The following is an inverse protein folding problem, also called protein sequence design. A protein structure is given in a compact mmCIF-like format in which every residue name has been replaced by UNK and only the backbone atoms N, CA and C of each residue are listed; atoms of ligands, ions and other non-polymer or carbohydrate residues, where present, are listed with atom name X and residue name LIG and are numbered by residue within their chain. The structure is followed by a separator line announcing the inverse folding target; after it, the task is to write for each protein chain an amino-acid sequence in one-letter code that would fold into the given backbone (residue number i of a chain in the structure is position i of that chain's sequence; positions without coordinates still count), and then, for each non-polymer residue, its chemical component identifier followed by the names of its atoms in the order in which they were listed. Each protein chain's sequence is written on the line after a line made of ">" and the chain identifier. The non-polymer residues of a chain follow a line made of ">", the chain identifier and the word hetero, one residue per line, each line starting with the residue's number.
data_IF_822445396590
#
_entry.id   IF_822445396590
#
_cell.length_a   1.000
_cell.length_b   1.000
_cell.length_c   1.000
_cell.angle_alpha   90.00
_cell.angle_beta   90.00
_cell.angle_gamma   90.00
#
_symmetry.space_group_name_H-M   'P 1'
#
loop_
_entity.id
_entity.type
_entity.pdbx_description
1 polymer ?
#
# COMPACT_ATOMS: atom_id res chain seq x y z
N UNK A 1 -4.90 15.73 4.92
CA UNK A 1 -5.44 15.53 4.13
C UNK A 1 -5.83 14.22 4.22
N UNK A 2 -7.33 14.00 3.91
CA UNK A 2 -8.47 12.91 4.53
C UNK A 2 -8.53 12.11 2.98
N UNK A 3 -7.98 10.75 3.49
CA UNK A 3 -8.42 10.07 1.82
C UNK A 3 -9.17 9.16 2.63
N UNK A 4 -10.36 9.01 1.76
CA UNK A 4 -12.19 8.21 2.19
C UNK A 4 -11.99 7.14 1.26
N UNK A 5 -11.28 6.15 1.26
CA UNK A 5 -11.53 4.68 1.13
C UNK A 5 -13.39 4.33 0.95
N UNK A 6 -13.78 4.71 -0.14
CA UNK A 6 -15.43 4.09 -0.57
C UNK A 6 -15.71 3.01 0.35
N UNK A 7 -17.08 3.45 1.27
CA UNK A 7 -17.97 2.71 1.98
C UNK A 7 -18.21 1.47 1.24
N UNK A 8 -17.22 0.37 2.33
CA UNK A 8 -17.19 -1.14 1.99
C UNK A 8 -17.72 -1.73 3.25
N UNK A 9 -18.20 -2.45 3.68
CA UNK A 9 -18.71 -3.44 5.03
C UNK A 9 -17.46 -4.11 5.01
N UNK A 10 -17.47 -4.07 6.13
CA UNK A 10 -16.47 -4.97 6.62
C UNK A 10 -15.19 -5.29 6.55
N UNK A 11 -14.32 -3.80 5.71
CA UNK A 11 -12.84 -3.67 5.79
C UNK A 11 -12.59 -2.66 5.53
N UNK A 12 -12.63 -1.79 6.76
CA UNK A 12 -11.41 -0.53 6.92
C UNK A 12 -10.03 -0.31 6.09
N UNK A 13 -9.93 0.46 4.83
CA UNK A 13 -8.62 0.70 3.86
C UNK A 13 -7.69 0.92 5.27
N UNK A 14 -6.32 0.21 5.03
CA UNK A 14 -5.05 -0.09 5.92
C UNK A 14 -4.50 0.84 5.35
N UNK A 15 -3.66 2.06 5.96
CA UNK A 15 -2.79 2.87 5.60
C UNK A 15 -1.41 2.69 6.20
N UNK A 16 0.19 1.96 5.66
CA UNK A 16 0.99 2.42 6.51
C UNK A 16 2.01 3.29 5.88
N UNK A 17 2.60 4.05 6.72
CA UNK A 17 3.70 4.84 6.05
C UNK A 17 4.95 4.20 5.96
N UNK A 18 5.90 4.50 5.06
CA UNK A 18 7.08 4.40 5.33
C UNK A 18 7.79 4.92 6.47
N UNK A 19 9.15 3.83 6.84
CA UNK A 19 9.43 4.73 8.10
C UNK A 19 10.40 5.88 8.12
N UNK A 20 10.95 6.40 6.68
CA UNK A 20 11.07 7.57 6.08
C UNK A 20 10.05 8.99 5.88
N UNK A 21 8.82 8.43 5.70
CA UNK A 21 7.49 8.61 6.13
C UNK A 21 7.08 9.30 4.66
N UNK A 22 8.09 9.11 3.41
CA UNK A 22 8.40 9.96 2.09
C UNK A 22 7.04 9.02 1.32
N UNK A 23 6.52 8.03 1.68
CA UNK A 23 5.61 7.00 0.93
C UNK A 23 4.98 6.79 1.91
N UNK A 24 3.36 6.10 1.23
CA UNK A 24 2.10 6.16 2.01
C UNK A 24 1.76 4.83 1.09
N UNK A 25 1.81 3.17 1.96
CA UNK A 25 0.75 2.30 1.35
C UNK A 25 0.02 2.24 1.82
N UNK A 26 -1.09 2.04 1.00
CA UNK A 26 -2.59 2.10 0.60
C UNK A 26 -3.48 0.95 0.52
N UNK A 27 -4.10 0.04 1.23
CA UNK A 27 -5.01 -0.97 0.89
C UNK A 27 -6.19 -0.75 1.06
N UNK A 28 -6.74 -0.70 -0.49
CA UNK A 28 -7.79 -0.79 -0.61
C UNK A 28 -8.79 -1.97 -0.79
N UNK A 29 -10.33 -2.15 0.10
CA UNK A 29 -10.59 -3.05 0.81
C UNK A 29 -10.76 -4.19 -0.41
N UNK A 30 -10.88 -5.68 0.19
CA UNK A 30 -10.94 -7.03 -1.07
C UNK A 30 -12.50 -6.63 -1.89
N UNK A 31 -13.18 -5.73 -2.22
CA UNK A 31 -13.95 -5.69 -3.21
C UNK A 31 -13.49 -4.57 -3.96
N UNK A 32 -12.57 -3.99 -4.02
CA UNK A 32 -11.36 -3.06 -4.96
C UNK A 32 -10.60 -3.48 -5.77
N UNK A 33 -9.98 -4.39 -4.81
CA UNK A 33 -8.70 -5.41 -5.35
C UNK A 33 -7.53 -4.27 -5.23
N UNK A 34 -7.38 -3.56 -5.40
CA UNK A 34 -6.30 -2.69 -5.17
C UNK A 34 -5.04 -2.35 -3.70
N UNK A 35 -4.07 -2.36 -4.45
CA UNK A 35 -3.36 -1.98 -3.15
C UNK A 35 -2.34 -0.67 -4.41
N UNK A 36 -1.98 0.59 -3.60
CA UNK A 36 -1.92 1.68 -3.67
C UNK A 36 -0.30 2.24 -3.08
N UNK A 37 0.38 2.74 -3.87
CA UNK A 37 1.51 3.37 -3.10
C UNK A 37 1.59 4.78 -4.06
N UNK A 38 1.68 5.77 -2.22
CA UNK A 38 1.31 7.36 -2.37
C UNK A 38 2.51 7.37 -2.14
N UNK A 39 3.08 9.10 -3.06
CA UNK A 39 3.73 10.01 -2.34
C UNK A 39 3.25 11.25 -1.38
N UNK A 40 3.87 10.81 -0.04
CA UNK A 40 3.10 11.70 1.13
C UNK A 40 3.07 13.37 0.61
N UNK A 41 4.37 13.60 -0.11
CA UNK A 41 4.50 15.37 0.08
C UNK A 41 3.81 16.15 -1.06
N UNK A 42 3.41 15.14 -2.07
CA UNK A 42 2.47 15.93 -3.34
C UNK A 42 1.11 14.89 -2.94
N UNK A 43 0.69 13.82 -2.61
CA UNK A 43 0.06 13.21 -2.32
C UNK A 43 -0.93 12.33 -3.72
N UNK A 44 0.40 12.27 -4.82
CA UNK A 44 0.24 11.28 -5.92
C UNK A 44 0.44 9.99 -5.61
N UNK A 45 -0.42 9.16 -6.56
CA UNK A 45 -0.21 7.72 -6.75
C UNK A 45 0.71 7.39 -7.51
N UNK A 46 2.07 7.09 -6.50
CA UNK A 46 3.06 6.27 -7.68
C UNK A 46 2.16 5.41 -8.10
N UNK A 47 2.26 4.26 -7.58
CA UNK A 47 2.00 3.05 -8.37
C UNK A 47 0.89 2.14 -7.62
N UNK A 48 0.16 1.40 -8.56
CA UNK A 48 -0.87 0.70 -8.23
C UNK A 48 -0.34 -0.82 -8.80
N UNK A 49 0.05 -1.60 -7.51
CA UNK A 49 0.09 -2.93 -6.77
C UNK A 49 -0.95 -4.25 -7.94
N UNK A 50 -0.28 -5.05 -8.56
CA UNK A 50 -1.36 -5.83 -9.27
C UNK A 50 -1.53 -6.88 -8.33
N UNK A 51 -2.06 -6.29 -7.10
CA UNK A 51 -2.19 -7.33 -5.92
C UNK A 51 -3.06 -7.15 -4.35
N UNK A 52 -3.35 -7.56 -4.07
CA UNK A 52 -4.83 -7.13 -2.94
C UNK A 52 -4.33 -7.87 -1.63
N UNK A 53 -4.21 -7.16 -0.26
CA UNK A 53 -3.66 -7.96 0.80
C UNK A 53 -4.61 -7.35 1.93
N UNK A 54 -4.77 -8.20 2.99
CA UNK A 54 -5.37 -7.75 3.81
C UNK A 54 -4.74 -6.74 5.39
N UNK A 55 -3.03 -6.66 5.17
CA UNK A 55 -2.24 -6.49 5.76
C UNK A 55 -1.00 -6.22 4.83
N UNK A 56 -0.27 -5.13 5.45
CA UNK A 56 0.72 -4.91 4.92
C UNK A 56 1.69 -3.73 6.01
N UNK A 57 3.29 -4.33 5.58
CA UNK A 57 3.95 -3.27 6.32
C UNK A 57 5.53 -3.41 5.50
N UNK A 58 5.95 -2.07 6.15
CA UNK A 58 7.81 -1.76 5.43
C UNK A 58 8.72 -3.11 6.10
N UNK A 59 9.65 -2.62 5.33
CA UNK A 59 10.74 -2.83 6.06
C UNK A 59 11.29 -1.84 6.50
N UNK A 60 12.16 -2.03 8.09
CA UNK A 60 12.45 -1.18 8.59
C UNK A 60 13.56 0.19 7.68
N UNK A 61 14.13 -0.36 6.85
CA UNK A 61 14.89 0.30 5.67
C UNK A 61 14.06 1.44 5.26
N UNK A 62 12.99 0.91 4.86
CA UNK A 62 12.39 1.65 3.79
C UNK A 62 12.02 0.96 2.31
N UNK A 63 12.67 -0.13 2.17
CA UNK A 63 13.22 -0.52 0.79
C UNK A 63 12.16 -1.48 0.01
N UNK A 64 11.48 -2.39 1.37
CA UNK A 64 10.93 -3.55 0.81
C UNK A 64 9.21 -2.87 1.40
N UNK A 65 8.58 -3.20 0.87
CA UNK A 65 7.03 -3.40 1.47
C UNK A 65 6.55 -5.02 1.68
N UNK A 66 5.96 -6.03 2.44
CA UNK A 66 5.31 -7.06 2.32
C UNK A 66 3.98 -6.50 2.02
N UNK A 67 3.29 -7.65 1.26
CA UNK A 67 1.92 -7.53 1.72
C UNK A 67 1.11 -8.92 1.83
N UNK A 68 0.74 -9.46 2.67
CA UNK A 68 -0.25 -11.06 2.95
C UNK A 68 -1.17 -10.80 2.58
N UNK A 69 -1.84 -11.85 1.35
CA UNK A 69 -3.24 -11.80 0.59
C UNK A 69 -2.90 -13.38 1.09
N UNK A 70 -4.13 -13.28 1.77
CA UNK A 70 -4.57 -14.80 2.39
C UNK A 70 -3.75 -16.13 3.15
N UNK A 71 -3.42 -16.68 2.27
CA UNK A 71 -1.85 -17.93 2.96
C UNK A 71 -1.11 -17.34 1.83
N UNK A 72 -0.72 -16.51 1.36
CA UNK A 72 0.63 -15.78 0.30
C UNK A 72 0.68 -14.47 0.87
N UNK A 73 2.36 -14.31 0.96
CA UNK A 73 3.13 -13.39 1.26
C UNK A 73 3.87 -12.48 0.03
N UNK A 74 3.35 -11.37 -0.33
CA UNK A 74 4.16 -10.72 -1.42
C UNK A 74 5.35 -9.93 -1.18
N UNK A 75 6.44 -9.55 -1.35
CA UNK A 75 7.68 -9.11 -1.16
C UNK A 75 8.25 -8.31 -2.09
N UNK A 76 7.83 -6.82 -2.08
CA UNK A 76 7.83 -5.94 -2.98
C UNK A 76 9.39 -4.58 -2.76
N UNK A 77 10.29 -4.78 -4.01
CA UNK A 77 10.88 -3.80 -3.91
C UNK A 77 10.35 -2.22 -4.04
N UNK A 78 10.33 -1.31 -3.17
CA UNK A 78 9.96 0.30 -2.90
C UNK A 78 10.40 0.91 -4.02
N UNK A 79 11.47 0.88 -4.44
CA UNK A 79 12.82 1.27 -5.77
C UNK A 79 12.43 0.87 -6.76
N UNK A 80 11.93 -0.73 -6.95
CA UNK A 80 11.71 -1.01 -8.50
C UNK A 80 10.22 -0.79 -8.97
N UNK A 81 9.58 -0.18 -7.91
CA UNK A 81 8.30 0.27 -8.14
C UNK A 81 8.54 1.66 -8.27
N UNK A 82 9.18 2.47 -8.18
CA UNK A 82 9.33 3.70 -8.34
C UNK A 82 9.86 3.59 -10.42
N UNK A 83 10.24 2.78 -10.87
CA UNK A 83 11.06 2.77 -12.08
C UNK A 83 10.71 2.18 -13.42
N UNK A 84 8.73 2.47 -13.60
CA UNK A 84 8.20 1.58 -14.98
C UNK A 84 7.09 3.04 -15.16
#
# INVERSE_FOLDING_TARGET
>A
MLFSAGEAAGENPTAVFTPNGQSLLVLASTSSHTTQLWDVATGQSLFELPTWGSRADFSPDGQQAVIASGSVIEIWDVASLSNE
#
